data_IF_206046588043
#
_entry.id   IF_206046588043
#
_cell.length_a   1.000
_cell.length_b   1.000
_cell.length_c   1.000
_cell.angle_alpha   90.00
_cell.angle_beta   90.00
_cell.angle_gamma   90.00
#
_symmetry.space_group_name_H-M   'P 1'
#
loop_
_entity.id
_entity.type
_entity.pdbx_description
1 polymer ?
#
# COMPACT_ATOMS: atom_id res chain seq x y z
N UNK A 1 -3.49 -8.80 2.57
CA UNK A 1 -2.76 -10.00 3.72
C UNK A 1 -3.02 -11.24 2.84
N UNK A 2 -3.54 -11.99 2.34
CA UNK A 2 -3.61 -13.08 2.31
C UNK A 2 -2.43 -13.40 1.15
N UNK A 3 -2.12 -12.61 -0.19
CA UNK A 3 -1.17 -12.83 -0.66
C UNK A 3 0.08 -12.83 -0.45
N UNK A 4 0.77 -11.60 0.66
CA UNK A 4 1.87 -11.93 1.16
C UNK A 4 2.55 -13.26 1.65
N UNK A 5 1.47 -13.14 2.78
CA UNK A 5 0.93 -14.36 3.44
C UNK A 5 1.99 -16.20 2.65
N UNK A 6 0.86 -16.36 1.56
CA UNK A 6 1.05 -17.19 0.82
C UNK A 6 2.44 -17.08 0.02
N UNK A 7 3.06 -16.17 -0.33
CA UNK A 7 4.58 -15.98 -1.15
C UNK A 7 5.60 -16.15 0.57
N UNK A 8 5.53 -15.77 1.49
CA UNK A 8 6.22 -15.70 2.57
C UNK A 8 6.11 -17.18 2.96
N UNK A 9 5.12 -18.08 2.90
CA UNK A 9 5.05 -19.76 3.09
C UNK A 9 5.58 -20.14 1.87
N UNK A 10 5.19 -19.97 0.45
CA UNK A 10 6.20 -20.32 -0.54
C UNK A 10 7.65 -20.21 -0.68
N UNK A 11 8.00 -19.33 -0.43
CA UNK A 11 10.02 -18.42 -0.10
C UNK A 11 10.25 -19.65 1.06
N UNK A 12 9.47 -19.96 1.98
CA UNK A 12 9.76 -21.15 3.43
C UNK A 12 9.99 -22.39 2.57
N UNK A 13 8.85 -22.54 1.67
CA UNK A 13 8.66 -24.17 1.27
C UNK A 13 10.68 -24.16 0.22
N UNK A 14 10.57 -23.28 -0.82
CA UNK A 14 11.94 -23.14 -1.74
C UNK A 14 12.92 -23.16 -0.73
N UNK A 15 13.06 -22.44 0.16
CA UNK A 15 14.11 -22.50 1.08
C UNK A 15 14.57 -23.71 1.57
N UNK A 16 13.67 -24.22 2.19
CA UNK A 16 13.56 -25.76 2.53
C UNK A 16 13.84 -26.76 1.84
N UNK A 17 13.42 -26.79 1.07
CA UNK A 17 13.45 -27.78 0.05
C UNK A 17 15.27 -27.44 -0.83
N UNK A 18 15.24 -26.39 -1.28
CA UNK A 18 16.80 -26.39 -1.64
C UNK A 18 17.84 -26.40 -0.77
N UNK A 19 17.61 -25.91 0.08
CA UNK A 19 18.13 -27.11 1.52
C UNK A 19 18.66 -28.27 1.87
N UNK A 20 17.51 -28.97 1.53
CA UNK A 20 17.14 -30.17 1.45
C UNK A 20 18.20 -30.78 0.05
N UNK A 21 17.97 -30.47 -0.38
CA UNK A 21 18.04 -31.07 -2.01
C UNK A 21 20.05 -30.53 -1.69
N UNK A 22 20.55 -29.18 -1.71
CA UNK A 22 21.95 -29.37 -1.56
C UNK A 22 22.37 -30.40 -0.69
N UNK A 23 22.21 -30.32 0.60
CA UNK A 23 22.76 -30.95 1.31
C UNK A 23 23.05 -32.83 0.88
N UNK A 24 21.62 -33.04 0.45
CA UNK A 24 21.96 -33.82 0.35
C UNK A 24 23.13 -34.82 -1.16
N UNK A 25 23.00 -33.65 -1.95
CA UNK A 25 23.83 -33.31 -2.88
C UNK A 25 25.70 -33.07 -2.51
N UNK A 26 25.68 -32.57 -1.66
CA UNK A 26 27.13 -32.06 -1.11
C UNK A 26 27.83 -32.76 0.27
N UNK A 27 26.83 -33.17 0.93
CA UNK A 27 27.37 -33.31 2.23
C UNK A 27 28.28 -34.73 2.36
N UNK A 28 28.36 -35.27 1.92
CA UNK A 28 29.08 -37.06 1.57
C UNK A 28 30.68 -36.41 0.82
N UNK A 29 31.02 -35.28 0.53
CA UNK A 29 32.16 -34.95 -0.23
C UNK A 29 33.41 -34.83 0.55
N UNK A 30 34.42 -35.03 0.06
CA UNK A 30 35.59 -34.46 1.58
C UNK A 30 36.17 -33.05 0.84
N UNK A 31 35.98 -32.48 0.71
CA UNK A 31 35.96 -30.73 0.71
C UNK A 31 35.05 -29.96 0.65
N UNK A 32 34.07 -30.39 0.96
CA UNK A 32 32.68 -29.21 1.09
C UNK A 32 32.96 -28.64 2.42
N UNK A 33 32.53 -27.45 2.61
CA UNK A 33 31.57 -27.17 3.55
C UNK A 33 31.03 -27.19 4.26
N UNK A 34 29.53 -27.78 3.46
CA UNK A 34 28.06 -27.91 4.08
C UNK A 34 28.17 -29.27 4.19
N UNK A 35 28.91 -29.13 5.75
CA UNK A 35 28.99 -30.13 6.57
C UNK A 35 27.60 -30.87 7.31
N UNK A 36 26.39 -29.58 7.54
CA UNK A 36 25.39 -30.26 8.33
C UNK A 36 23.90 -29.36 7.52
N UNK A 37 23.05 -29.84 7.57
CA UNK A 37 21.78 -28.82 7.26
C UNK A 37 21.54 -27.68 7.60
N UNK A 38 22.48 -26.85 8.50
CA UNK A 38 22.40 -25.41 8.95
C UNK A 38 23.53 -24.66 7.50
N UNK A 39 24.83 -25.28 7.08
CA UNK A 39 25.63 -24.91 6.38
C UNK A 39 25.05 -24.93 5.28
N UNK A 40 24.19 -25.56 4.69
CA UNK A 40 23.03 -25.84 3.38
C UNK A 40 22.13 -24.53 3.52
N UNK A 41 21.23 -24.41 4.37
CA UNK A 41 20.23 -23.43 4.74
C UNK A 41 20.75 -22.27 5.18
N UNK A 42 22.20 -21.73 5.16
CA UNK A 42 23.09 -20.74 5.40
C UNK A 42 23.49 -20.02 3.61
N UNK A 43 23.78 -20.95 2.84
CA UNK A 43 23.86 -21.02 1.96
C UNK A 43 22.54 -20.51 1.08
N UNK A 44 21.56 -21.48 0.79
CA UNK A 44 20.28 -21.02 0.28
C UNK A 44 20.03 -19.78 0.81
N UNK A 45 19.98 -19.53 1.85
CA UNK A 45 19.23 -17.96 2.48
C UNK A 45 20.05 -16.72 1.75
N UNK A 46 21.89 -16.97 2.01
CA UNK A 46 22.79 -15.71 1.45
C UNK A 46 22.70 -16.10 -0.20
N UNK A 47 22.47 -17.06 -0.93
CA UNK A 47 22.29 -17.21 -2.30
C UNK A 47 21.14 -16.25 -2.86
N UNK A 48 19.78 -16.72 -2.10
CA UNK A 48 18.39 -16.18 -2.36
C UNK A 48 18.08 -14.43 -1.99
N UNK A 49 18.68 -14.81 -1.09
CA UNK A 49 19.02 -12.88 -0.48
C UNK A 49 20.08 -11.93 -1.19
N UNK A 50 20.61 -12.55 -2.25
CA UNK A 50 21.47 -12.02 -3.03
C UNK A 50 22.72 -11.39 -2.46
N UNK A 51 22.79 -11.90 -1.41
CA UNK A 51 24.30 -11.17 -0.41
C UNK A 51 25.54 -12.04 -0.66
N UNK A 52 25.37 -13.34 -0.81
CA UNK A 52 26.30 -14.47 -1.25
C UNK A 52 28.04 -14.24 -1.07
N UNK A 53 28.05 -14.08 0.44
CA UNK A 53 29.23 -14.24 1.27
C UNK A 53 30.81 -14.97 0.80
N UNK A 54 30.03 -16.38 -0.04
CA UNK A 54 31.62 -16.98 -0.77
C UNK A 54 32.02 -17.77 0.61
N UNK A 55 31.66 -17.78 1.86
CA UNK A 55 32.28 -18.84 2.35
C UNK A 55 31.93 -19.93 2.59
N UNK A 56 30.72 -20.50 2.37
CA UNK A 56 29.97 -21.52 2.03
C UNK A 56 29.61 -21.87 0.55
N UNK A 57 29.86 -22.80 -0.59
CA UNK A 57 29.67 -22.86 -1.95
C UNK A 57 29.45 -24.46 -2.55
N UNK A 58 28.69 -24.81 -3.36
CA UNK A 58 28.74 -26.36 -4.01
C UNK A 58 30.19 -26.42 -4.41
N UNK A 59 30.82 -27.55 -4.34
CA UNK A 59 32.10 -27.88 -4.83
C UNK A 59 31.90 -29.02 -6.05
N UNK A 60 30.53 -29.39 -5.78
CA UNK A 60 31.05 -31.22 -7.18
C UNK A 60 30.13 -30.11 -8.14
N UNK A 61 30.00 -31.15 -9.41
CA UNK A 61 30.06 -30.63 -9.88
C UNK A 61 27.55 -30.65 -10.13
N UNK A 62 27.35 -31.71 -9.98
CA UNK A 62 26.06 -31.79 -9.77
C UNK A 62 25.39 -30.90 -8.81
N UNK A 63 25.80 -30.14 -7.32
CA UNK A 63 25.64 -28.96 -6.72
C UNK A 63 25.67 -27.50 -7.63
N UNK A 64 26.66 -27.60 -8.27
CA UNK A 64 26.89 -26.48 -9.35
C UNK A 64 25.82 -26.13 -9.86
N UNK A 65 25.18 -27.50 -10.84
CA UNK A 65 24.02 -27.35 -11.56
C UNK A 65 22.66 -27.20 -10.83
N UNK A 66 22.57 -27.83 -9.69
CA UNK A 66 21.78 -27.13 -8.79
C UNK A 66 21.37 -26.11 -8.12
N UNK A 67 22.66 -25.71 -7.42
CA UNK A 67 22.84 -24.27 -7.39
C UNK A 67 22.26 -22.73 -8.54
N UNK A 68 22.75 -23.41 -9.93
CA UNK A 68 22.41 -22.62 -10.72
C UNK A 68 20.73 -22.53 -10.88
N UNK A 69 20.44 -23.83 -11.30
CA UNK A 69 18.44 -23.64 -11.44
C UNK A 69 17.93 -22.96 -9.86
N UNK A 70 18.70 -23.07 -8.65
CA UNK A 70 18.37 -22.31 -7.44
C UNK A 70 18.39 -21.18 -7.45
N UNK A 71 19.30 -20.06 -7.89
CA UNK A 71 19.57 -19.23 -8.03
C UNK A 71 18.47 -18.19 -8.89
N UNK A 72 17.84 -19.27 -10.17
CA UNK A 72 16.89 -18.15 -10.83
C UNK A 72 15.89 -18.36 -10.08
N UNK A 73 15.15 -19.47 -9.57
CA UNK A 73 14.43 -19.66 -8.77
C UNK A 73 14.19 -18.84 -7.42
N UNK A 74 15.22 -18.01 -7.63
CA UNK A 74 15.48 -17.31 -6.16
C UNK A 74 15.21 -15.60 -6.48
N UNK A 75 15.95 -15.27 -7.57
CA UNK A 75 15.59 -13.81 -8.18
C UNK A 75 14.30 -14.10 -8.27
N UNK A 76 13.58 -15.01 -9.14
CA UNK A 76 12.16 -14.65 -9.52
C UNK A 76 11.58 -14.56 -8.09
N UNK A 77 11.42 -15.34 -7.40
CA UNK A 77 10.90 -15.10 -5.96
C UNK A 77 10.96 -13.78 -5.23
N UNK A 78 12.24 -13.18 -5.44
CA UNK A 78 12.02 -11.87 -5.12
C UNK A 78 11.23 -10.94 -5.94
N UNK A 79 11.52 -11.07 -7.08
CA UNK A 79 11.19 -10.23 -7.74
C UNK A 79 9.23 -10.39 -7.47
N UNK A 80 8.91 -12.01 -7.75
CA UNK A 80 7.52 -11.14 -6.98
C UNK A 80 7.05 -10.95 -6.10
N UNK A 81 7.81 -10.94 -4.38
CA UNK A 81 7.74 -10.55 -3.62
C UNK A 81 7.83 -8.68 -3.59
N UNK A 82 8.45 -7.89 -4.12
CA UNK A 82 8.38 -6.74 -4.77
C UNK A 82 7.42 -6.52 -5.39
N UNK A 83 6.90 -7.48 -6.51
CA UNK A 83 5.54 -6.74 -7.33
C UNK A 83 4.48 -6.65 -6.56
N UNK A 84 4.33 -7.39 -5.28
CA UNK A 84 3.06 -7.45 -4.23
C UNK A 84 3.45 -6.67 -3.39
N UNK A 85 4.40 -6.35 -2.87
CA UNK A 85 4.50 -5.29 -2.01
C UNK A 85 4.32 -3.66 -2.74
N UNK A 86 4.17 -3.82 -4.02
CA UNK A 86 4.52 -2.67 -4.84
C UNK A 86 2.92 -2.88 -5.14
N UNK A 87 2.30 -3.27 -5.63
CA UNK A 87 0.82 -3.38 -5.96
C UNK A 87 -0.05 -2.85 -5.00
N UNK A 88 0.69 -3.32 -3.31
CA UNK A 88 -0.38 -2.87 -2.39
C UNK A 88 -0.49 -1.87 -2.05
N UNK A 89 0.93 -0.64 -2.10
CA UNK A 89 1.36 0.62 -1.86
C UNK A 89 0.59 1.02 -2.69
N UNK A 90 0.46 0.80 -4.30
CA UNK A 90 -0.22 1.53 -5.28
C UNK A 90 -1.59 1.74 -4.94
N UNK A 91 -2.33 0.66 -4.57
CA UNK A 91 -3.83 0.70 -4.39
C UNK A 91 -3.99 1.33 -3.38
N UNK A 92 -3.58 1.72 -2.19
CA UNK A 92 -4.22 2.34 -1.37
C UNK A 92 -3.58 3.77 -1.10
N UNK A 93 -2.70 3.91 -2.27
CA UNK A 93 -2.72 5.33 -2.56
C UNK A 93 -3.46 6.09 -3.83
N UNK A 94 -4.04 5.17 -4.67
CA UNK A 94 -5.02 5.69 -5.56
C UNK A 94 -6.46 5.58 -4.56
N UNK A 95 -6.59 5.08 -3.21
CA UNK A 95 -7.58 4.72 -2.16
C UNK A 95 -7.89 6.15 -1.94
N UNK A 96 -6.73 6.19 -1.48
CA UNK A 96 -6.53 7.75 -1.02
C UNK A 96 -6.71 9.10 -1.50
N UNK A 97 -5.92 8.89 -2.68
CA UNK A 97 -6.32 10.31 -3.94
C UNK A 97 -8.01 10.11 -4.24
N UNK A 98 -8.85 9.01 -4.09
CA UNK A 98 -10.05 9.08 -4.46
C UNK A 98 -10.96 9.60 -3.28
N UNK A 99 -10.31 8.93 -2.09
CA UNK A 99 -11.02 9.83 -1.08
C UNK A 99 -10.74 11.62 -0.65
N UNK A 100 -9.32 11.30 -0.55
CA UNK A 100 -9.53 13.43 -0.98
C UNK A 100 -9.94 14.12 -2.23
N UNK A 101 -10.39 13.50 -3.20
CA UNK A 101 -11.34 14.08 -4.00
C UNK A 101 -12.47 14.15 -3.79
N UNK A 102 -12.93 12.96 -3.32
CA UNK A 102 -14.54 13.21 -2.84
C UNK A 102 -14.71 14.18 -1.34
N UNK A 103 -13.63 14.08 -0.55
CA UNK A 103 -13.90 15.22 0.38
C UNK A 103 -13.79 16.70 -0.20
N UNK A 104 -13.05 16.60 -1.29
CA UNK A 104 -12.94 18.89 -1.98
C UNK A 104 -14.25 18.58 -2.37
N UNK A 105 -14.85 17.49 -3.20
CA UNK A 105 -16.14 17.95 -4.05
C UNK A 105 -16.93 18.30 -2.95
N UNK A 106 -17.28 17.53 -1.66
CA UNK A 106 -18.35 17.41 -0.87
C UNK A 106 -17.93 19.53 -0.03
N UNK A 107 -16.42 19.48 0.20
CA UNK A 107 -16.47 20.75 0.85
C UNK A 107 -16.84 22.06 -0.43
N UNK A 108 -16.53 21.82 -1.05
CA UNK A 108 -16.94 22.77 -2.48
C UNK A 108 -18.77 22.71 -2.52
N UNK A 109 -19.52 21.47 -2.40
CA UNK A 109 -20.68 21.81 -2.21
C UNK A 109 -21.06 22.41 -1.11
N UNK A 110 -20.72 22.13 0.22
CA UNK A 110 -21.07 22.54 1.41
C UNK A 110 -20.87 24.18 1.38
N UNK A 111 -19.52 24.74 0.92
CA UNK A 111 -19.48 26.33 0.68
C UNK A 111 -20.94 27.07 -0.12
N UNK A 112 -20.77 26.15 -1.11
CA UNK A 112 -21.96 26.50 -2.41
C UNK A 112 -23.37 26.81 -1.43
N UNK A 113 -23.73 26.14 -0.73
CA UNK A 113 -24.89 25.89 0.17
C UNK A 113 -24.65 27.00 1.10
N UNK A 114 -23.81 26.72 2.06
CA UNK A 114 -23.63 27.93 3.03
C UNK A 114 -24.14 29.59 2.46
N UNK A 115 -23.27 29.88 1.10
CA UNK A 115 -23.18 30.78 0.74
C UNK A 115 -24.72 31.21 0.12
N UNK A 116 -25.56 29.86 -0.78
CA UNK A 116 -26.76 30.57 -0.90
C UNK A 116 -27.40 30.59 -0.19
N UNK A 117 -27.70 30.01 1.29
CA UNK A 117 -27.94 30.02 2.94
C UNK A 117 -28.25 32.10 2.81
N UNK A 118 -26.30 32.14 3.07
CA UNK A 118 -26.47 33.60 3.21
C UNK A 118 -26.76 34.26 2.63
N UNK A 119 -27.48 34.26 1.54
CA UNK A 119 -27.74 35.12 0.69
C UNK A 119 -28.85 35.44 0.60
N UNK A 120 -30.13 33.91 0.98
CA UNK A 120 -31.29 34.19 1.28
C UNK A 120 -31.67 34.84 2.61
N UNK A 121 -30.73 35.07 3.65
CA UNK A 121 -31.07 35.90 4.63
C UNK A 121 -30.47 36.74 4.77
N UNK A 122 -30.04 37.13 4.31
CA UNK A 122 -29.78 38.80 3.84
C UNK A 122 -30.82 39.26 3.14
N UNK A 123 -31.37 38.62 1.91
CA UNK A 123 -32.65 39.10 1.42
C UNK A 123 -34.01 39.31 2.25
N UNK A 124 -34.55 37.94 2.98
CA UNK A 124 -35.12 37.82 4.12
C UNK A 124 -35.28 38.99 5.03
N UNK A 125 -33.89 39.55 5.70
CA UNK A 125 -33.34 40.31 6.57
C UNK A 125 -33.69 41.93 5.29
N UNK A 126 -33.86 42.11 4.12
CA UNK A 126 -34.00 43.53 4.03
C UNK A 126 -35.57 43.55 3.64
N UNK A 127 -35.90 42.24 2.97
CA UNK A 127 -37.63 42.23 2.84
C UNK A 127 -38.50 42.70 4.25
N UNK A 128 -37.79 42.10 4.96
CA UNK A 128 -38.47 42.67 6.46
C UNK A 128 -38.53 43.72 7.06
N UNK A 129 -37.03 44.87 6.40
CA UNK A 129 -36.89 45.98 6.94
C UNK A 129 -38.15 46.72 6.10
N UNK A 130 -38.11 46.62 4.92
CA UNK A 130 -38.98 47.29 3.49
C UNK A 130 -40.55 47.47 4.45
N UNK A 131 -40.94 45.90 5.03
CA UNK A 131 -42.09 45.55 5.25
C UNK A 131 -42.39 47.07 6.53
N UNK A 132 -41.14 46.58 7.62
CA UNK A 132 -41.14 47.90 8.63
C UNK A 132 -41.78 49.47 8.41
N UNK A 133 -40.56 49.45 7.33
CA UNK A 133 -40.75 50.70 7.09
C UNK A 133 -42.36 51.30 6.28
N UNK A 134 -42.29 50.46 5.53
CA UNK A 134 -44.24 50.35 4.82
C UNK A 134 -45.15 50.88 6.40
N UNK A 135 -45.42 49.85 6.99
CA UNK A 135 -45.78 49.66 8.21
C UNK A 135 -45.53 51.40 9.03
N UNK A 136 -44.95 51.45 9.03
CA UNK A 136 -44.49 53.28 10.07
C UNK A 136 -45.04 53.91 9.08
N UNK A 137 -45.02 54.16 7.78
CA UNK A 137 -45.08 55.19 6.47
C UNK A 137 -47.23 55.30 6.71
N UNK A 138 -47.58 53.93 7.02
CA UNK A 138 -48.57 54.16 7.19
C UNK A 138 -49.11 54.47 7.95
N UNK A 139 -49.05 54.48 9.61
CA UNK A 139 -48.85 54.80 10.77
C UNK A 139 -49.22 56.23 10.38
N UNK A 140 -47.95 56.95 10.26
CA UNK A 140 -47.68 58.07 10.21
C UNK A 140 -48.99 59.02 9.52
N UNK A 141 -49.55 57.93 8.26
CA UNK A 141 -50.56 58.56 7.50
C UNK A 141 -51.86 59.04 7.65
N UNK A 142 -52.07 57.81 8.75
CA UNK A 142 -53.57 57.57 9.91
C UNK A 142 -53.36 58.66 10.46
N UNK A 143 -52.41 59.33 10.84
CA UNK A 143 -52.40 60.11 12.18
C UNK A 143 -52.67 61.49 11.99
N UNK A 144 -52.12 61.54 10.40
CA UNK A 144 -52.19 63.22 10.16
C UNK A 144 -54.04 62.96 9.71
N UNK A 145 -54.67 61.97 9.24
CA UNK A 145 -55.50 62.27 8.73
C UNK A 145 -57.10 62.14 9.91
N UNK A 146 -56.27 62.00 11.26
CA UNK A 146 -57.60 62.50 12.62
C UNK A 146 -56.96 63.96 12.98
#
# INVERSE_FOLDING_TARGET
MNKLFYLLVASGVVIFVGTMIMYAVESGVENTKMKTPLDALWWCIATVTTVGYGDVVPVTSLGRIVAIVYMFFGITLIAILLAVISDTFYKKRIENEEIEKKKQEINYFRNLVISRLSDIEGKQSECIELVNRLSSSIENNSKHKS
#
